data_IF_676915156096
#
_entry.id   IF_676915156096
#
_cell.length_a   1.000
_cell.length_b   1.000
_cell.length_c   1.000
_cell.angle_alpha   90.00
_cell.angle_beta   90.00
_cell.angle_gamma   90.00
#
_symmetry.space_group_name_H-M   'P 1'
#
loop_
_entity.id
_entity.type
_entity.pdbx_description
1 polymer ?
#
# COMPACT_ATOMS: atom_id res chain seq x y z
N UNK A 1 -22.29 31.21 -119.49
CA UNK A 1 -21.13 31.56 -118.25
C UNK A 1 -21.68 31.08 -117.22
N UNK A 2 -21.32 30.20 -116.22
CA UNK A 2 -22.45 29.41 -115.27
C UNK A 2 -20.88 29.49 -114.45
N UNK A 3 -21.25 30.03 -113.03
CA UNK A 3 -20.01 30.36 -112.39
C UNK A 3 -19.64 29.07 -111.16
N UNK A 4 -18.03 28.85 -111.51
CA UNK A 4 -17.89 27.54 -110.31
C UNK A 4 -17.18 28.43 -108.72
N UNK A 5 -17.98 28.42 -107.95
CA UNK A 5 -17.89 29.25 -106.45
C UNK A 5 -17.38 27.71 -105.87
N UNK A 6 -15.50 27.83 -105.73
CA UNK A 6 -14.81 27.50 -105.11
C UNK A 6 -14.98 27.61 -103.50
N UNK A 7 -15.62 26.50 -102.34
CA UNK A 7 -15.58 26.47 -101.27
C UNK A 7 -14.40 26.09 -100.49
N UNK A 8 -13.93 27.72 -99.90
CA UNK A 8 -13.02 27.74 -99.17
C UNK A 8 -12.85 27.86 -97.75
N UNK A 9 -13.30 26.49 -97.03
CA UNK A 9 -13.23 26.74 -95.74
C UNK A 9 -12.22 27.37 -94.68
N UNK A 10 -12.58 28.50 -93.94
CA UNK A 10 -11.13 28.80 -93.31
C UNK A 10 -11.53 27.52 -91.76
N UNK A 11 -10.10 27.42 -91.65
CA UNK A 11 -9.54 26.63 -90.71
C UNK A 11 -9.67 27.36 -89.39
N UNK A 12 -10.42 26.67 -88.19
CA UNK A 12 -11.34 27.36 -87.07
C UNK A 12 -9.81 27.44 -86.03
N UNK A 13 -9.46 29.04 -85.94
CA UNK A 13 -8.07 29.55 -84.85
C UNK A 13 -8.32 28.77 -83.36
N UNK A 14 -7.84 27.79 -82.85
CA UNK A 14 -7.91 27.33 -82.04
C UNK A 14 -7.64 28.22 -80.56
N UNK A 15 -8.82 29.09 -79.71
CA UNK A 15 -8.28 29.87 -78.93
C UNK A 15 -7.80 28.80 -78.13
N UNK A 16 -6.94 29.53 -77.26
CA UNK A 16 -6.03 28.60 -76.26
C UNK A 16 -6.31 29.17 -74.97
N UNK A 17 -7.42 27.89 -74.38
CA UNK A 17 -7.93 28.57 -72.72
C UNK A 17 -7.18 29.14 -71.96
N UNK A 18 -7.82 30.44 -71.26
CA UNK A 18 -6.78 30.80 -70.39
C UNK A 18 -6.23 30.11 -69.21
N UNK A 19 -5.40 29.83 -68.77
CA UNK A 19 -4.50 28.95 -67.68
C UNK A 19 -5.66 29.62 -66.08
N UNK A 20 -5.86 28.86 -66.02
CA UNK A 20 -7.27 29.06 -64.29
C UNK A 20 -5.66 28.79 -63.34
N UNK A 21 -5.87 30.17 -62.83
CA UNK A 21 -4.43 30.22 -61.58
C UNK A 21 -5.67 29.52 -60.87
N UNK A 22 -5.36 28.13 -60.14
CA UNK A 22 -5.40 27.44 -58.52
C UNK A 22 -4.98 28.58 -57.75
N UNK A 23 -6.15 29.29 -57.36
CA UNK A 23 -6.25 29.71 -56.03
C UNK A 23 -5.74 28.80 -54.93
N UNK A 24 -4.69 28.65 -54.36
CA UNK A 24 -4.48 28.26 -52.88
C UNK A 24 -5.23 28.84 -52.30
N UNK A 25 -6.50 28.76 -51.47
CA UNK A 25 -6.75 29.20 -50.51
C UNK A 25 -6.46 28.53 -49.60
N UNK A 26 -5.85 29.58 -49.01
CA UNK A 26 -5.16 29.62 -47.09
C UNK A 26 -6.08 28.71 -46.34
N UNK A 27 -5.54 27.13 -46.12
CA UNK A 27 -5.79 26.69 -45.38
C UNK A 27 -6.18 26.58 -43.62
N UNK A 28 -6.08 28.00 -43.48
CA UNK A 28 -6.50 28.31 -41.86
C UNK A 28 -7.48 28.03 -41.36
N UNK A 29 -8.63 28.37 -42.44
CA UNK A 29 -10.57 28.30 -41.58
C UNK A 29 -10.56 26.71 -42.05
N UNK A 30 -9.37 25.73 -42.28
CA UNK A 30 -10.07 24.26 -42.11
C UNK A 30 -10.70 23.42 -40.60
N UNK A 31 -10.19 24.39 -39.56
CA UNK A 31 -10.94 24.76 -37.72
C UNK A 31 -12.57 24.43 -38.44
N UNK A 32 -12.86 25.55 -39.22
CA UNK A 32 -14.43 25.37 -39.66
C UNK A 32 -15.08 24.11 -40.04
N UNK A 33 -14.62 23.00 -40.71
CA UNK A 33 -15.44 22.22 -41.26
C UNK A 33 -15.33 20.95 -40.36
N UNK A 34 -15.12 20.86 -39.29
CA UNK A 34 -15.22 20.12 -37.76
C UNK A 34 -16.32 19.57 -38.36
N UNK A 35 -16.45 18.10 -38.31
CA UNK A 35 -18.01 17.62 -38.81
C UNK A 35 -18.97 17.77 -37.33
N UNK A 36 -20.37 18.10 -38.24
CA UNK A 36 -21.41 18.16 -37.72
C UNK A 36 -21.99 17.54 -36.37
N UNK A 37 -21.18 16.63 -36.44
CA UNK A 37 -21.00 14.87 -35.32
C UNK A 37 -20.45 15.97 -34.06
N UNK A 38 -19.70 16.50 -33.87
CA UNK A 38 -19.28 17.51 -32.76
C UNK A 38 -19.85 18.30 -32.20
N UNK A 39 -21.49 19.27 -32.46
CA UNK A 39 -22.03 19.92 -32.69
C UNK A 39 -23.47 19.05 -31.87
N UNK A 40 -23.59 17.84 -32.44
CA UNK A 40 -25.02 17.10 -31.87
C UNK A 40 -24.41 16.49 -30.87
N UNK A 41 -23.35 16.57 -30.01
CA UNK A 41 -22.83 15.25 -29.29
C UNK A 41 -22.68 16.06 -27.90
N UNK A 42 -23.17 17.76 -27.72
CA UNK A 42 -24.03 18.33 -26.39
C UNK A 42 -22.80 18.59 -25.28
N UNK A 43 -21.28 17.72 -26.10
CA UNK A 43 -19.81 17.81 -25.09
C UNK A 43 -19.87 16.70 -24.13
N UNK A 44 -21.34 15.40 -24.29
CA UNK A 44 -21.16 14.45 -23.37
C UNK A 44 -19.51 13.35 -23.77
N UNK A 45 -19.52 13.36 -25.45
CA UNK A 45 -18.37 12.66 -25.24
C UNK A 45 -16.80 12.95 -24.81
N UNK A 46 -16.92 14.72 -24.31
CA UNK A 46 -15.74 15.18 -23.83
C UNK A 46 -15.77 15.05 -22.34
N UNK A 47 -17.42 14.60 -21.35
CA UNK A 47 -17.42 14.50 -20.28
C UNK A 47 -17.34 12.96 -20.09
N UNK A 48 -17.55 12.11 -20.91
CA UNK A 48 -16.97 10.79 -20.55
C UNK A 48 -15.77 10.41 -20.64
N UNK A 49 -15.05 11.43 -21.88
CA UNK A 49 -13.50 10.90 -21.79
C UNK A 49 -12.89 11.76 -20.54
N UNK A 50 -13.21 12.97 -20.39
CA UNK A 50 -12.53 13.62 -18.73
C UNK A 50 -12.81 12.69 -17.91
N UNK A 51 -14.27 11.93 -17.13
CA UNK A 51 -14.60 10.86 -16.59
C UNK A 51 -13.47 9.96 -16.56
N UNK A 52 -13.50 9.09 -17.66
CA UNK A 52 -12.43 8.26 -17.87
C UNK A 52 -10.90 8.55 -17.43
N UNK A 53 -10.55 9.49 -17.65
CA UNK A 53 -9.10 10.29 -17.92
C UNK A 53 -9.01 10.35 -15.76
N UNK A 54 -9.66 10.97 -15.07
CA UNK A 54 -9.83 11.11 -14.00
C UNK A 54 -10.53 9.76 -13.20
N UNK A 55 -10.85 8.76 -13.66
CA UNK A 55 -10.98 7.56 -12.86
C UNK A 55 -9.24 6.61 -13.17
N UNK A 56 -9.23 6.53 -14.22
CA UNK A 56 -7.69 6.17 -14.68
C UNK A 56 -6.54 6.98 -13.94
N UNK A 57 -6.61 8.28 -13.83
CA UNK A 57 -5.95 8.86 -12.89
C UNK A 57 -6.03 8.52 -11.61
N UNK A 58 -7.20 8.62 -10.85
CA UNK A 58 -7.23 7.88 -9.59
C UNK A 58 -6.82 6.67 -9.44
N UNK A 59 -7.20 5.61 -10.45
CA UNK A 59 -6.73 3.97 -10.13
C UNK A 59 -5.30 4.44 -10.32
N UNK A 60 -4.42 5.33 -10.85
CA UNK A 60 -2.81 5.42 -11.03
C UNK A 60 -2.62 5.91 -10.22
N UNK A 61 -3.32 6.82 -8.83
CA UNK A 61 -2.62 7.36 -7.94
C UNK A 61 -2.78 6.27 -6.91
N UNK A 62 -4.01 6.21 -6.87
CA UNK A 62 -3.73 4.68 -6.05
C UNK A 62 -3.26 3.27 -6.15
N UNK A 63 -2.69 3.03 -7.24
CA UNK A 63 -1.77 2.25 -7.19
C UNK A 63 -0.05 2.44 -7.77
N UNK A 64 -0.11 3.72 -7.51
CA UNK A 64 1.33 4.22 -7.33
C UNK A 64 1.64 4.49 -5.80
N UNK A 65 0.34 5.18 -4.88
CA UNK A 65 0.28 5.31 -3.66
C UNK A 65 0.35 3.34 -3.00
N UNK A 66 -0.28 2.68 -3.48
CA UNK A 66 -0.67 1.30 -3.43
C UNK A 66 0.76 0.59 -3.34
N UNK A 67 1.57 1.01 -4.51
CA UNK A 67 3.30 0.31 -4.97
C UNK A 67 3.82 -0.24 -3.51
N UNK A 68 3.48 -0.63 -2.40
CA UNK A 68 4.15 -0.76 -1.11
C UNK A 68 4.44 -2.30 -1.77
N UNK A 69 5.58 -2.50 -1.81
CA UNK A 69 6.95 -3.33 -1.39
C UNK A 69 6.31 -4.01 -0.57
N UNK A 70 6.24 -5.26 -0.47
CA UNK A 70 5.65 -6.14 0.75
C UNK A 70 7.33 -5.84 1.63
N UNK A 71 7.31 -5.93 2.62
CA UNK A 71 8.53 -6.44 2.94
C UNK A 71 8.76 -8.37 3.10
N UNK A 72 9.87 -8.35 2.34
CA UNK A 72 9.60 -9.91 1.99
C UNK A 72 10.52 -10.01 3.52
N UNK A 73 10.46 -10.46 4.51
CA UNK A 73 10.96 -11.07 5.67
C UNK A 73 12.14 -11.92 4.80
N UNK A 74 13.47 -11.83 5.39
CA UNK A 74 14.06 -12.99 4.39
C UNK A 74 13.93 -14.56 5.45
N UNK A 75 13.96 -15.32 3.94
CA UNK A 75 13.57 -16.89 3.95
C UNK A 75 14.58 -17.06 5.47
N UNK A 76 13.67 -18.02 5.69
CA UNK A 76 14.49 -18.21 7.40
C UNK A 76 15.84 -19.04 7.50
N UNK A 77 16.15 -19.35 6.20
CA UNK A 77 17.88 -19.40 5.89
C UNK A 77 18.63 -18.11 6.03
N UNK A 78 18.45 -17.78 5.70
CA UNK A 78 19.15 -16.29 5.66
C UNK A 78 19.33 -14.85 7.35
N UNK A 79 18.23 -15.83 8.34
CA UNK A 79 19.16 -15.38 9.19
C UNK A 79 20.39 -16.19 9.44
N UNK A 80 21.29 -15.60 9.49
CA UNK A 80 22.22 -16.30 9.75
C UNK A 80 21.96 -15.70 11.74
N UNK A 81 21.80 -16.72 12.86
CA UNK A 81 21.80 -16.38 14.19
C UNK A 81 23.32 -15.73 14.76
N UNK A 82 23.23 -14.59 14.72
CA UNK A 82 24.48 -13.79 15.12
C UNK A 82 24.42 -14.06 16.80
N UNK A 83 25.30 -14.68 16.95
CA UNK A 83 25.06 -15.52 18.25
C UNK A 83 24.31 -15.53 19.30
N UNK A 84 23.20 -16.63 20.00
CA UNK A 84 23.39 -17.18 20.74
C UNK A 84 22.51 -18.36 20.90
N UNK A 85 22.35 -19.46 21.41
CA UNK A 85 21.74 -20.79 21.51
C UNK A 85 20.54 -20.94 21.49
N UNK A 86 20.66 -21.84 20.46
CA UNK A 86 19.11 -22.39 20.30
C UNK A 86 18.41 -23.09 21.16
N UNK A 87 17.44 -22.13 21.88
CA UNK A 87 16.54 -22.56 23.16
C UNK A 87 15.69 -23.87 22.97
N UNK A 88 16.03 -25.13 22.75
CA UNK A 88 15.58 -26.58 22.81
C UNK A 88 14.60 -26.47 23.84
N UNK A 89 13.36 -27.34 24.01
CA UNK A 89 12.28 -27.20 24.84
C UNK A 89 13.03 -27.85 26.09
N UNK A 90 14.58 -27.88 26.39
CA UNK A 90 14.65 -28.92 27.25
C UNK A 90 15.63 -27.60 28.35
N UNK A 91 15.38 -26.09 28.55
CA UNK A 91 16.05 -25.21 29.42
C UNK A 91 15.14 -24.88 30.50
N UNK A 92 14.10 -25.82 30.91
CA UNK A 92 13.65 -25.72 32.22
C UNK A 92 13.76 -26.22 33.55
N UNK A 93 15.38 -26.57 33.40
CA UNK A 93 15.63 -27.02 34.56
C UNK A 93 17.54 -26.63 34.97
N UNK A 94 18.24 -25.78 34.09
CA UNK A 94 19.23 -24.64 34.13
C UNK A 94 18.85 -23.43 34.22
N UNK A 95 18.66 -23.23 35.74
CA UNK A 95 18.19 -21.26 35.96
C UNK A 95 19.50 -20.87 35.58
N UNK A 96 19.59 -20.30 34.11
CA UNK A 96 20.44 -19.33 33.74
C UNK A 96 20.03 -18.24 35.00
N UNK A 97 20.54 -17.80 35.71
CA UNK A 97 20.15 -16.92 36.88
C UNK A 97 20.37 -15.12 35.62
N UNK A 98 19.09 -14.91 35.37
CA UNK A 98 19.05 -13.91 34.87
C UNK A 98 19.24 -12.78 36.51
N UNK A 99 20.37 -11.85 36.04
CA UNK A 99 20.93 -10.95 36.95
C UNK A 99 19.01 -10.39 37.52
N UNK A 100 19.21 -10.79 39.17
CA UNK A 100 18.24 -11.14 39.78
C UNK A 100 18.09 -10.26 40.11
N UNK A 101 18.73 -8.86 39.77
CA UNK A 101 18.25 -7.72 40.45
C UNK A 101 17.76 -6.55 38.99
N UNK A 102 17.54 -6.89 38.21
CA UNK A 102 17.03 -6.47 36.73
C UNK A 102 15.51 -6.74 36.54
N UNK A 103 14.75 -5.11 36.82
CA UNK A 103 13.54 -5.24 36.81
C UNK A 103 12.69 -5.55 35.49
N UNK A 104 11.87 -6.22 35.76
CA UNK A 104 11.14 -6.74 34.11
C UNK A 104 9.59 -6.16 34.04
N UNK A 105 9.45 -5.75 32.86
CA UNK A 105 7.87 -5.67 32.76
C UNK A 105 7.13 -6.81 32.28
N UNK A 106 6.02 -7.52 32.53
CA UNK A 106 5.10 -8.27 31.70
C UNK A 106 4.66 -7.72 30.82
N UNK A 107 4.51 -8.13 29.65
CA UNK A 107 3.49 -7.86 28.86
C UNK A 107 2.73 -9.01 27.89
N UNK A 108 1.21 -8.64 27.83
CA UNK A 108 0.22 -9.72 27.78
C UNK A 108 -0.63 -9.22 26.61
N UNK A 109 -0.70 -10.58 25.01
CA UNK A 109 -1.62 -10.31 24.62
C UNK A 109 -2.73 -10.67 24.52
N UNK A 110 -3.85 -9.97 25.00
CA UNK A 110 -5.22 -11.09 25.32
C UNK A 110 -6.12 -10.95 23.96
N UNK A 111 -6.58 -12.30 23.55
CA UNK A 111 -7.72 -12.15 22.71
C UNK A 111 -6.68 -13.28 21.61
N UNK A 112 -6.19 -13.99 21.49
CA UNK A 112 -5.37 -14.83 21.03
C UNK A 112 -5.71 -16.34 20.78
N UNK A 113 -7.01 -16.44 19.89
CA UNK A 113 -7.88 -17.81 19.97
C UNK A 113 -7.92 -18.62 18.45
N UNK A 114 -7.75 -19.55 17.88
CA UNK A 114 -7.15 -20.34 18.76
C UNK A 114 -5.45 -20.84 18.68
N UNK A 115 -5.46 -21.73 19.86
CA UNK A 115 -4.01 -21.49 20.79
C UNK A 115 -2.72 -22.21 20.06
N UNK A 116 -2.91 -22.96 18.72
CA UNK A 116 -2.10 -23.52 18.53
C UNK A 116 -1.69 -22.53 17.22
N UNK A 117 -0.91 -21.58 17.18
CA UNK A 117 -0.62 -20.93 16.60
C UNK A 117 0.13 -19.70 17.32
N UNK A 118 0.75 -18.65 16.53
CA UNK A 118 1.80 -18.02 16.99
C UNK A 118 1.06 -16.16 17.63
N UNK A 119 1.44 -15.62 18.25
CA UNK A 119 1.05 -13.84 18.56
C UNK A 119 2.70 -13.43 18.17
N UNK A 120 2.34 -12.72 17.11
CA UNK A 120 3.93 -11.44 16.43
C UNK A 120 3.11 -10.24 17.75
N UNK A 121 4.42 -10.24 17.96
CA UNK A 121 4.58 -8.25 18.72
C UNK A 121 5.77 -7.73 18.28
N UNK A 122 5.19 -6.25 18.26
CA UNK A 122 6.59 -5.58 17.97
C UNK A 122 6.54 -4.24 19.07
N UNK A 123 7.48 -3.73 19.10
CA UNK A 123 7.69 -2.49 19.95
C UNK A 123 8.38 -1.33 18.73
N UNK A 124 7.38 -0.28 19.14
CA UNK A 124 7.87 1.06 18.76
C UNK A 124 8.42 2.26 19.57
N UNK A 125 9.23 2.94 18.94
CA UNK A 125 9.70 4.27 19.79
C UNK A 125 9.43 5.29 19.00
N UNK A 126 9.34 5.19 17.87
CA UNK A 126 8.74 6.47 16.51
C UNK A 126 7.99 6.49 15.61
N UNK A 127 7.18 7.32 15.33
CA UNK A 127 6.52 7.57 14.20
C UNK A 127 6.49 7.00 13.14
N UNK A 128 7.95 7.11 12.71
CA UNK A 128 8.48 7.15 11.38
C UNK A 128 8.75 5.33 11.34
N UNK A 129 8.77 4.68 12.26
CA UNK A 129 8.98 3.40 12.50
C UNK A 129 7.30 2.78 12.53
N UNK A 130 6.67 3.49 12.96
CA UNK A 130 5.36 2.82 13.58
C UNK A 130 4.51 2.00 12.78
N UNK A 131 4.02 0.43 13.03
CA UNK A 131 3.67 -0.20 12.17
C UNK A 131 4.39 -0.81 11.17
N UNK A 132 5.47 -0.53 10.88
CA UNK A 132 6.70 -1.14 10.24
C UNK A 132 7.90 -2.00 11.01
N UNK A 133 7.06 -3.47 10.22
CA UNK A 133 8.13 -4.41 11.51
C UNK A 133 9.76 -4.85 11.26
N UNK A 134 10.26 -4.10 9.95
CA UNK A 134 11.79 -4.24 9.74
C UNK A 134 12.25 -2.98 10.81
N UNK A 135 11.25 -2.02 11.09
CA UNK A 135 12.25 -1.11 11.80
C UNK A 135 11.53 -1.26 13.18
N UNK A 136 11.27 -2.45 13.69
CA UNK A 136 10.93 -2.48 15.23
C UNK A 136 11.59 -2.45 16.04
N UNK A 137 11.75 -1.59 17.26
CA UNK A 137 13.10 -1.84 17.96
C UNK A 137 13.09 -3.30 18.80
N UNK A 138 11.64 -3.75 19.08
CA UNK A 138 12.02 -5.03 19.63
C UNK A 138 10.96 -5.96 18.37
N UNK A 139 10.97 -7.01 18.40
CA UNK A 139 9.93 -8.48 17.53
C UNK A 139 9.89 -9.59 18.18
N UNK A 140 8.90 -10.00 18.57
CA UNK A 140 8.85 -11.36 19.35
C UNK A 140 7.78 -12.00 19.09
N UNK A 141 7.85 -13.14 18.89
CA UNK A 141 6.82 -14.75 18.72
C UNK A 141 6.42 -15.05 20.33
N UNK A 142 4.85 -15.06 20.17
CA UNK A 142 4.81 -15.59 21.70
C UNK A 142 4.23 -16.70 21.69
N UNK A 143 3.72 -17.76 22.37
CA UNK A 143 3.31 -18.72 22.06
C UNK A 143 2.28 -18.82 22.99
N UNK A 144 1.00 -19.49 22.35
CA UNK A 144 -0.50 -19.05 22.57
C UNK A 144 -0.79 -20.04 23.92
N UNK A 145 -1.67 -19.26 25.27
CA UNK A 145 -1.84 -19.91 26.41
C UNK A 145 -3.16 -20.52 25.58
N UNK A 146 -3.48 -21.88 26.65
CA UNK A 146 -5.19 -22.06 25.83
C UNK A 146 -6.18 -21.30 26.93
N UNK A 147 -5.52 -19.91 27.00
CA UNK A 147 -6.50 -19.01 28.14
C UNK A 147 -6.70 -18.09 26.90
N UNK A 148 -6.12 -18.05 26.12
CA UNK A 148 -5.97 -17.34 24.65
C UNK A 148 -5.01 -16.08 25.04
N UNK A 149 -4.22 -16.23 26.00
CA UNK A 149 -3.08 -14.73 26.31
C UNK A 149 -1.63 -15.32 26.18
N UNK A 150 -0.99 -15.12 25.30
CA UNK A 150 0.06 -14.68 24.62
C UNK A 150 1.23 -13.62 25.61
N UNK A 151 2.10 -14.20 26.20
CA UNK A 151 3.21 -12.99 26.84
C UNK A 151 4.79 -13.25 27.14
N UNK A 152 5.52 -12.21 27.23
CA UNK A 152 6.79 -12.08 27.10
C UNK A 152 6.85 -11.03 28.70
N UNK A 153 8.73 -11.59 29.17
CA UNK A 153 8.80 -10.23 30.26
C UNK A 153 10.30 -9.41 29.54
N UNK A 154 10.28 -8.78 29.52
CA UNK A 154 11.12 -7.52 28.57
C UNK A 154 11.93 -6.94 29.85
N UNK A 155 12.86 -6.69 29.81
CA UNK A 155 14.17 -5.72 30.90
C UNK A 155 13.18 -4.34 30.80
N UNK A 156 13.08 -3.84 32.13
CA UNK A 156 12.46 -2.42 32.14
C UNK A 156 13.58 -1.69 31.41
N UNK A 157 14.96 -1.59 31.49
CA UNK A 157 16.05 -1.13 30.63
C UNK A 157 16.21 -0.47 29.61
N UNK A 158 15.69 -2.06 28.28
CA UNK A 158 15.64 -2.46 27.19
C UNK A 158 14.24 -1.30 26.73
N UNK A 159 13.21 -1.12 27.60
CA UNK A 159 12.03 -0.17 27.14
C UNK A 159 12.48 1.17 27.50
N UNK A 160 12.20 1.53 25.85
CA UNK A 160 11.97 3.26 25.71
C UNK A 160 11.05 3.65 27.15
N UNK A 161 11.24 5.15 26.87
CA UNK A 161 10.31 5.83 28.32
C UNK A 161 8.59 6.36 27.52
N UNK A 162 8.49 6.03 26.46
CA UNK A 162 7.41 5.94 25.72
C UNK A 162 7.57 5.17 24.29
N UNK A 163 6.60 4.66 24.26
CA UNK A 163 6.33 3.35 22.57
C UNK A 163 5.43 2.98 22.66
N UNK A 164 5.14 2.33 21.61
CA UNK A 164 3.94 1.59 21.14
C UNK A 164 4.49 0.51 21.01
N UNK A 165 3.18 -0.54 20.87
CA UNK A 165 3.11 -2.07 20.87
C UNK A 165 1.80 -2.26 19.55
N UNK A 166 2.47 -3.23 18.62
CA UNK A 166 1.66 -3.78 17.64
C UNK A 166 1.61 -5.09 18.27
N UNK A 167 0.39 -6.10 18.11
CA UNK A 167 0.30 -7.63 18.02
C UNK A 167 -0.62 -7.65 17.11
N UNK A 168 -0.46 -9.26 16.69
CA UNK A 168 -1.01 -9.90 15.72
C UNK A 168 -1.40 -11.36 16.04
N UNK A 169 -2.75 -11.97 15.95
CA UNK A 169 -2.41 -13.68 15.74
C UNK A 169 -1.82 -13.64 14.56
N UNK A 170 -1.39 -14.61 14.45
CA UNK A 170 -0.80 -15.92 12.70
C UNK A 170 -1.34 -16.71 12.78
N UNK A 171 -2.72 -17.00 12.57
CA UNK A 171 -3.32 -18.10 12.58
C UNK A 171 -3.10 -19.50 11.89
N UNK A 172 -1.78 -19.02 10.67
CA UNK A 172 -1.56 -20.16 9.65
C UNK A 172 -0.22 -20.04 9.59
N UNK A 173 0.77 -19.38 10.57
CA UNK A 173 2.00 -19.47 11.12
C UNK A 173 3.21 -19.35 9.41
N UNK A 174 2.50 -17.86 9.16
CA UNK A 174 2.99 -17.85 7.64
C UNK A 174 4.53 -16.49 8.10
N UNK A 175 3.94 -15.98 9.36
CA UNK A 175 4.61 -14.62 9.81
C UNK A 175 4.50 -13.29 9.26
N UNK A 176 3.14 -13.32 8.28
CA UNK A 176 2.73 -12.23 8.31
C UNK A 176 1.51 -11.81 8.57
N UNK A 177 0.87 -11.07 8.30
CA UNK A 177 -0.37 -10.09 9.27
C UNK A 177 -1.34 -10.70 7.86
N UNK A 178 -2.28 -11.32 7.83
CA UNK A 178 -3.12 -12.19 6.50
C UNK A 178 -4.34 -11.48 6.51
N UNK A 179 -4.38 -10.58 4.61
CA UNK A 179 -5.09 -9.51 4.61
C UNK A 179 -6.15 -10.06 3.27
N UNK A 180 -6.97 -9.44 3.73
CA UNK A 180 -8.19 -10.15 2.25
C UNK A 180 -7.76 -9.24 1.01
N UNK A 181 -8.63 -9.33 -0.15
CA UNK A 181 -8.15 -8.56 -1.53
C UNK A 181 -8.24 -7.16 -1.52
N UNK A 182 -8.76 -6.51 -0.29
CA UNK A 182 -9.18 -5.04 -0.17
C UNK A 182 -7.99 -4.83 0.73
N UNK A 183 -7.32 -5.39 0.86
CA UNK A 183 -6.38 -4.77 2.02
C UNK A 183 -6.30 -4.95 3.66
N UNK A 184 -7.87 -5.48 3.70
CA UNK A 184 -8.43 -5.27 5.27
C UNK A 184 -7.66 -6.55 5.91
N UNK A 185 -7.22 -6.51 7.28
CA UNK A 185 -6.69 -7.59 7.97
C UNK A 185 -7.69 -8.93 8.39
N UNK A 186 -7.27 -9.81 7.82
CA UNK A 186 -8.50 -11.27 7.94
C UNK A 186 -7.97 -11.65 9.60
N UNK A 187 -6.73 -11.98 10.34
CA UNK A 187 -6.61 -12.25 11.25
C UNK A 187 -6.74 -11.32 12.19
N UNK A 188 -6.49 -11.44 13.73
CA UNK A 188 -6.99 -10.93 14.59
C UNK A 188 -5.27 -9.58 15.49
N UNK A 189 -5.74 -8.51 15.48
CA UNK A 189 -4.67 -7.75 15.60
C UNK A 189 -5.20 -6.69 16.51
N UNK A 190 -3.78 -5.48 17.38
CA UNK A 190 -4.39 -4.71 18.14
C UNK A 190 -2.92 -3.85 18.10
N UNK A 191 -2.94 -3.26 18.86
CA UNK A 191 -2.32 -1.78 19.40
C UNK A 191 -2.41 -1.91 20.71
N UNK A 192 -1.37 -1.26 21.48
CA UNK A 192 -1.10 -0.40 22.92
C UNK A 192 -2.08 0.83 23.02
N UNK A 193 -2.62 0.82 24.22
CA UNK A 193 -3.73 2.02 24.36
C UNK A 193 -5.45 1.65 23.73
N UNK A 194 -5.17 0.42 23.14
CA UNK A 194 -6.67 0.43 22.40
C UNK A 194 -6.97 1.03 21.42
N UNK A 195 -6.01 1.95 20.40
CA UNK A 195 -6.12 2.93 19.58
C UNK A 195 -6.10 1.93 18.45
N UNK A 196 -6.99 2.84 17.61
CA UNK A 196 -7.86 2.50 16.01
C UNK A 196 -8.00 3.44 15.30
N UNK A 197 -7.75 3.15 13.82
CA UNK A 197 -7.39 4.05 12.81
C UNK A 197 -9.03 3.79 12.16
N UNK A 198 -9.28 4.89 12.15
CA UNK A 198 -10.72 4.34 10.71
C UNK A 198 -10.36 3.96 9.52
N UNK A 199 -9.60 4.18 8.97
CA UNK A 199 -8.86 3.72 7.69
C UNK A 199 -7.60 3.40 7.70
N UNK A 200 -7.06 2.03 8.41
CA UNK A 200 -5.66 1.67 8.48
C UNK A 200 -5.37 1.55 10.22
N UNK A 201 -4.01 1.54 10.04
CA UNK A 201 -3.35 1.83 11.55
C UNK A 201 -3.97 3.03 12.12
N UNK A 202 -3.82 3.12 13.75
CA UNK A 202 -3.94 4.29 14.55
C UNK A 202 -2.45 5.03 13.96
N UNK A 203 -2.02 6.23 14.45
CA UNK A 203 -1.31 7.47 14.47
C UNK A 203 -0.42 6.39 16.00
N UNK A 204 0.77 6.75 15.42
CA UNK A 204 1.76 6.42 16.62
C UNK A 204 1.42 7.47 18.05
N UNK A 205 1.27 8.62 17.65
CA UNK A 205 0.60 9.40 19.23
C UNK A 205 -0.64 8.49 19.90
N UNK A 206 -1.53 8.21 18.98
CA UNK A 206 -2.64 7.32 19.64
C UNK A 206 -2.42 5.98 20.11
N UNK A 207 -1.18 5.46 19.60
CA UNK A 207 -0.89 3.75 20.30
C UNK A 207 0.18 4.31 21.10
N UNK A 208 0.80 5.07 21.14
CA UNK A 208 1.76 5.57 22.51
C UNK A 208 1.76 4.89 24.18
N UNK A 209 2.22 4.41 24.81
CA UNK A 209 2.45 4.67 25.99
C UNK A 209 3.00 5.01 26.81
N UNK A 210 3.24 5.30 27.98
CA UNK A 210 4.68 5.61 29.06
C UNK A 210 4.99 4.00 29.63
N UNK A 211 6.40 3.99 29.77
CA UNK A 211 6.77 2.75 30.36
C UNK A 211 6.85 3.22 31.59
N UNK A 212 5.95 2.05 32.34
CA UNK A 212 5.64 1.60 33.82
C UNK A 212 7.23 2.28 34.47
N UNK A 213 6.83 2.55 35.58
CA UNK A 213 8.24 3.43 36.92
C UNK A 213 8.65 1.51 36.86
N UNK A 214 7.84 0.38 37.57
CA UNK A 214 8.26 -0.52 38.06
C UNK A 214 7.82 -1.85 37.40
N UNK A 215 8.28 -3.18 37.53
CA UNK A 215 7.49 -4.37 36.83
C UNK A 215 6.36 -5.33 37.16
N UNK A 216 5.54 -3.99 38.46
CA UNK A 216 4.32 -4.62 39.19
C UNK A 216 3.08 -4.47 37.88
N UNK A 217 2.78 -3.56 37.44
CA UNK A 217 1.96 -3.55 35.94
C UNK A 217 2.47 -4.09 35.13
N UNK A 218 1.20 -5.33 34.60
CA UNK A 218 1.41 -5.57 33.20
C UNK A 218 0.51 -4.79 32.15
N UNK A 219 1.70 -4.94 31.14
CA UNK A 219 1.09 -3.91 30.08
C UNK A 219 0.22 -5.13 29.17
N UNK A 220 -1.09 -4.65 28.86
CA UNK A 220 -1.64 -5.24 28.26
C UNK A 220 -2.40 -4.76 27.07
N UNK A 221 -2.30 -5.86 25.86
CA UNK A 221 -3.05 -5.37 24.36
C UNK A 221 -3.57 -5.92 24.12
N UNK A 222 -4.91 -6.01 23.91
CA UNK A 222 -6.13 -6.42 23.42
C UNK A 222 -6.10 -7.04 21.78
N UNK A 223 -6.23 -7.94 20.94
CA UNK A 223 -6.84 -8.71 19.56
C UNK A 223 -8.21 -8.95 19.71
N UNK A 224 -8.43 -8.07 18.19
CA UNK A 224 -9.69 -8.51 18.20
C UNK A 224 -10.12 -9.01 16.68
#
# INVERSE_FOLDING_TARGET
>A
MEQMENGFEPQAETKSDPIEQVELEPSWNAWQSLPERWQQNHGSLLMAFATLVFLTGIGVLTYRQNQFRPPAFPDASSINPAHNNSLTALDLATGEAADANEERVLIRVIGAIPSDSLVWLALYNADTSFNDPENALVAAQLPIQPNGVAACTIPISQLPKRFAIAAFHDTDNDGALSRNQFGIPAERYGFSNNARGKFGPPDFAEAVIDRPENGETPLDVQIY
#
